data_IF_839647728034
#
_entry.id   IF_839647728034
#
_cell.length_a   1.000
_cell.length_b   1.000
_cell.length_c   1.000
_cell.angle_alpha   90.00
_cell.angle_beta   90.00
_cell.angle_gamma   90.00
#
_symmetry.space_group_name_H-M   'P 1'
#
loop_
_entity.id
_entity.type
_entity.pdbx_description
1 polymer ?
#
# COMPACT_ATOMS: atom_id res chain seq x y z
N UNK A 1 -23.98 -14.65 -1.29
CA UNK A 1 -22.67 -14.95 -1.36
C UNK A 1 -22.32 -15.76 -2.13
N UNK A 2 -21.90 -16.14 -3.35
CA UNK A 2 -20.97 -17.14 -4.90
C UNK A 2 -19.92 -16.99 -3.51
N UNK A 3 -19.98 -18.73 -3.58
CA UNK A 3 -18.52 -19.23 -2.90
C UNK A 3 -17.27 -18.99 -3.81
N UNK A 4 -16.54 -18.12 -3.66
CA UNK A 4 -15.38 -18.16 -4.64
C UNK A 4 -14.15 -18.92 -4.74
N UNK A 5 -13.75 -20.02 -5.59
CA UNK A 5 -13.41 -20.99 -5.32
C UNK A 5 -11.84 -20.99 -4.29
N UNK A 6 -12.01 -22.36 -4.19
CA UNK A 6 -10.44 -22.17 -3.08
C UNK A 6 -9.16 -21.84 -3.81
N UNK A 7 -9.22 -21.99 -5.20
CA UNK A 7 -7.86 -21.56 -6.34
C UNK A 7 -8.24 -20.27 -6.54
N UNK A 8 -8.78 -19.27 -6.67
CA UNK A 8 -9.29 -18.13 -6.72
C UNK A 8 -8.34 -17.58 -5.55
N UNK A 9 -8.94 -18.37 -4.46
CA UNK A 9 -8.28 -17.39 -3.12
C UNK A 9 -7.10 -17.65 -2.68
N UNK A 10 -6.38 -18.81 -3.15
CA UNK A 10 -4.50 -18.67 -3.47
C UNK A 10 -4.16 -18.05 -4.92
N UNK A 11 -4.39 -18.20 -5.45
CA UNK A 11 -4.26 -17.09 -6.43
C UNK A 11 -4.19 -15.74 -6.23
N UNK A 12 -5.26 -15.33 -5.37
CA UNK A 12 -5.11 -13.43 -4.99
C UNK A 12 -4.15 -14.01 -3.94
N UNK A 13 -4.25 -14.37 -3.11
CA UNK A 13 -2.98 -13.99 -1.87
C UNK A 13 -1.52 -14.58 -2.90
N UNK A 14 -1.28 -15.24 -3.65
CA UNK A 14 0.15 -15.28 -4.67
C UNK A 14 0.41 -14.03 -5.32
N UNK A 15 -1.01 -13.41 -5.69
CA UNK A 15 -0.56 -12.33 -7.03
C UNK A 15 -0.61 -11.11 -5.80
N UNK A 16 -1.16 -10.76 -4.93
CA UNK A 16 -0.81 -9.77 -3.68
C UNK A 16 0.29 -9.98 -3.36
N UNK A 17 0.55 -11.08 -3.38
CA UNK A 17 2.12 -11.13 -2.12
C UNK A 17 3.45 -10.70 -2.91
N UNK A 18 2.98 -11.19 -4.18
CA UNK A 18 3.77 -11.49 -5.35
C UNK A 18 4.05 -9.66 -5.61
N UNK A 19 3.28 -8.94 -6.14
CA UNK A 19 3.17 -7.53 -6.04
C UNK A 19 3.49 -6.44 -4.67
N UNK A 20 3.10 -6.99 -4.03
CA UNK A 20 3.77 -6.26 -2.58
C UNK A 20 4.73 -6.28 -2.71
N UNK A 21 5.63 -7.62 -2.39
CA UNK A 21 7.00 -7.39 -2.33
C UNK A 21 7.51 -6.84 -3.60
N UNK A 22 7.48 -6.94 -4.66
CA UNK A 22 7.84 -6.72 -5.89
C UNK A 22 7.94 -5.58 -5.85
N UNK A 23 6.72 -4.21 -5.59
CA UNK A 23 6.46 -3.10 -5.53
C UNK A 23 7.47 -2.42 -3.98
N UNK A 24 7.86 -3.39 -3.10
CA UNK A 24 8.77 -2.71 -2.12
C UNK A 24 10.30 -2.80 -2.85
N UNK A 25 10.48 -3.87 -3.63
CA UNK A 25 12.05 -3.89 -3.54
C UNK A 25 12.22 -3.22 -4.81
N UNK A 26 11.35 -2.61 -6.02
CA UNK A 26 11.31 -1.70 -6.38
C UNK A 26 11.13 -0.18 -5.44
N UNK A 27 10.70 0.03 -4.73
CA UNK A 27 10.78 1.40 -3.99
C UNK A 27 12.68 1.36 -3.24
N UNK A 28 13.07 0.66 -2.84
CA UNK A 28 13.68 0.26 -2.02
C UNK A 28 15.37 0.42 -2.68
N UNK A 29 15.54 -0.76 -3.69
CA UNK A 29 16.59 -0.74 -4.48
C UNK A 29 16.07 0.18 -6.08
N UNK A 30 15.62 0.97 -5.93
CA UNK A 30 15.18 1.78 -7.20
C UNK A 30 15.13 3.21 -6.91
N UNK A 31 13.63 3.49 -6.66
CA UNK A 31 13.36 4.46 -6.11
C UNK A 31 14.27 4.91 -5.12
N UNK A 32 14.20 4.99 -3.85
CA UNK A 32 15.17 5.76 -3.08
C UNK A 32 16.27 5.88 -3.14
N UNK A 33 17.32 5.10 -3.74
CA UNK A 33 18.36 5.38 -4.17
C UNK A 33 18.43 6.30 -5.56
N UNK A 34 17.54 6.59 -6.56
CA UNK A 34 17.39 7.71 -7.40
C UNK A 34 17.08 8.69 -6.80
N UNK A 35 15.94 8.79 -5.98
CA UNK A 35 15.55 10.07 -4.71
C UNK A 35 16.79 10.36 -4.37
N UNK A 36 17.91 9.62 -3.58
CA UNK A 36 19.04 10.24 -2.66
C UNK A 36 19.78 10.60 -3.35
N UNK A 37 20.19 10.39 -5.08
CA UNK A 37 21.00 11.19 -5.64
C UNK A 37 20.75 13.00 -6.14
N UNK A 38 19.04 13.67 -5.51
CA UNK A 38 18.79 14.64 -5.99
C UNK A 38 18.20 15.20 -4.67
N UNK A 39 17.45 14.50 -3.78
CA UNK A 39 17.20 15.15 -2.58
C UNK A 39 18.24 14.60 -1.21
N UNK A 40 18.95 14.83 -1.01
CA UNK A 40 20.23 14.24 0.20
C UNK A 40 20.08 14.66 1.27
N UNK A 41 18.78 15.80 1.59
CA UNK A 41 18.31 16.05 2.53
C UNK A 41 17.28 15.12 3.24
N UNK A 42 16.32 14.39 2.52
CA UNK A 42 15.53 13.73 2.75
C UNK A 42 16.08 12.43 3.31
N UNK A 43 15.53 12.24 4.82
CA UNK A 43 15.46 11.37 5.52
C UNK A 43 15.41 9.55 5.10
N UNK A 44 16.62 8.73 5.40
CA UNK A 44 16.67 7.78 4.11
C UNK A 44 15.29 6.74 4.84
N UNK A 45 14.47 6.79 5.53
CA UNK A 45 12.90 6.16 5.57
C UNK A 45 12.05 6.71 4.53
N UNK A 46 12.12 7.75 4.22
CA UNK A 46 11.11 8.56 3.65
C UNK A 46 11.43 8.16 2.17
N UNK A 47 10.52 7.77 1.37
CA UNK A 47 10.38 7.69 -0.17
C UNK A 47 9.37 8.61 -0.70
N UNK A 48 9.51 9.48 -1.42
CA UNK A 48 8.75 10.40 -2.16
C UNK A 48 7.63 9.62 -3.41
N UNK A 49 7.91 8.33 -3.53
CA UNK A 49 7.23 7.45 -4.66
C UNK A 49 7.28 6.32 -3.45
N UNK A 50 6.33 5.84 -2.22
CA UNK A 50 6.05 4.61 -1.86
C UNK A 50 5.11 3.68 -2.04
N UNK A 51 5.09 3.04 -3.11
CA UNK A 51 4.24 2.17 -4.29
C UNK A 51 3.79 1.02 -2.87
N UNK A 52 3.98 0.14 -2.19
CA UNK A 52 3.81 -0.58 -1.29
C UNK A 52 2.45 -0.41 -0.72
N UNK A 53 2.37 1.11 -0.15
CA UNK A 53 1.00 1.71 0.07
C UNK A 53 -0.01 1.57 -0.83
N UNK A 54 0.32 1.69 -1.91
CA UNK A 54 -0.94 1.43 -3.08
C UNK A 54 -1.45 0.27 -3.13
N UNK A 55 -0.31 -0.82 -2.93
CA UNK A 55 -1.05 -2.29 -3.03
C UNK A 55 -1.76 -2.63 -1.86
N UNK A 56 -1.84 -1.87 -0.80
CA UNK A 56 -2.50 -2.26 0.62
C UNK A 56 -3.85 -1.65 -0.10
N UNK A 57 -3.96 -0.65 -0.04
CA UNK A 57 -5.32 0.05 -0.74
C UNK A 57 -5.94 -0.76 -1.81
N UNK A 58 -5.35 -0.79 -2.83
CA UNK A 58 -5.87 -1.29 -3.84
C UNK A 58 -6.27 -2.92 -3.52
N UNK A 59 -5.43 -3.93 -3.32
CA UNK A 59 -6.07 -5.03 -2.44
C UNK A 59 -7.12 -5.31 -1.09
N UNK A 60 -7.13 -4.27 -0.62
CA UNK A 60 -8.54 -3.87 0.64
C UNK A 60 -9.72 -3.58 -0.58
N UNK A 61 -9.62 -2.25 -1.49
CA UNK A 61 -10.87 -2.06 -2.34
C UNK A 61 -11.00 -3.52 -3.50
N UNK A 62 -10.46 -4.01 -3.60
CA UNK A 62 -10.76 -5.30 -4.76
C UNK A 62 -11.00 -6.25 -4.12
N UNK A 63 -10.51 -7.35 -2.47
CA UNK A 63 -10.87 -8.33 -2.14
C UNK A 63 -11.42 -7.39 -0.65
N UNK A 64 -11.60 -6.45 -0.76
CA UNK A 64 -12.64 -6.11 0.64
C UNK A 64 -11.62 -6.50 1.90
N UNK A 65 -12.40 -7.41 2.89
CA UNK A 65 -11.42 -7.76 4.50
C UNK A 65 -10.60 -9.16 4.08
N UNK A 66 -11.16 -9.71 2.91
CA UNK A 66 -10.13 -10.80 2.56
C UNK A 66 -8.54 -10.26 2.41
N UNK A 67 -8.37 -9.37 2.18
CA UNK A 67 -7.06 -8.65 1.40
C UNK A 67 -6.01 -8.92 2.62
N UNK A 68 -6.75 -9.03 4.04
CA UNK A 68 -6.09 -8.62 4.90
C UNK A 68 -5.18 -9.92 5.62
N UNK A 69 -5.72 -11.29 4.84
CA UNK A 69 -4.63 -12.31 4.87
C UNK A 69 -3.84 -12.32 3.47
N UNK A 70 -4.40 -11.65 2.50
CA UNK A 70 -3.35 -11.90 1.08
C UNK A 70 -2.15 -11.03 1.04
N UNK A 71 -2.17 -10.17 2.45
CA UNK A 71 -1.05 -8.95 2.93
C UNK A 71 -0.33 -9.19 3.35
N UNK A 72 -0.84 -10.35 4.57
CA UNK A 72 0.25 -10.80 5.78
C UNK A 72 1.28 -11.38 5.00
N UNK A 73 1.25 -12.66 3.69
CA UNK A 73 2.77 -12.96 3.68
C UNK A 73 4.18 -11.83 2.72
N UNK A 74 3.45 -11.19 2.12
CA UNK A 74 3.92 -9.98 1.46
C UNK A 74 4.60 -8.93 2.44
N UNK A 75 3.87 -8.47 3.42
CA UNK A 75 4.63 -7.80 5.02
C UNK A 75 5.63 -8.71 5.37
N UNK A 76 5.24 -9.96 5.68
CA UNK A 76 6.06 -10.55 6.38
C UNK A 76 7.40 -11.22 5.74
N UNK A 77 7.55 -10.62 4.62
CA UNK A 77 8.89 -10.93 3.86
C UNK A 77 9.95 -9.45 3.75
N UNK A 78 8.96 -8.98 3.09
CA UNK A 78 9.46 -8.01 3.10
C UNK A 78 10.10 -7.37 4.99
N UNK A 79 9.19 -7.28 5.85
CA UNK A 79 9.62 -7.01 7.22
C UNK A 79 11.16 -8.00 7.68
N UNK A 80 11.38 -9.16 7.45
CA UNK A 80 12.16 -9.88 7.50
C UNK A 80 13.33 -9.23 6.40
N UNK A 81 13.15 -8.57 5.33
CA UNK A 81 14.29 -8.09 4.75
C UNK A 81 14.99 -7.30 5.08
N UNK A 82 13.81 -6.41 5.64
CA UNK A 82 14.23 -4.71 6.70
C UNK A 82 14.95 -5.30 8.01
N UNK A 83 14.54 -6.57 8.53
CA UNK A 83 15.05 -6.16 9.80
C UNK A 83 16.44 -7.63 9.79
N UNK A 84 16.35 -8.05 8.70
CA UNK A 84 17.53 -8.83 8.58
C UNK A 84 18.88 -8.43 7.93
N UNK A 85 18.17 -8.22 6.82
CA UNK A 85 18.91 -7.20 6.09
C UNK A 85 19.55 -6.04 6.21
N UNK A 86 18.71 -5.31 6.65
CA UNK A 86 18.73 -3.54 6.81
C UNK A 86 18.92 -3.11 8.22
N UNK A 87 19.40 -4.06 8.92
CA UNK A 87 18.83 -3.76 10.60
C UNK A 87 17.57 -3.02 11.01
N UNK A 88 16.81 -3.20 10.46
CA UNK A 88 15.13 -2.20 10.82
C UNK A 88 15.00 -2.77 12.09
N UNK A 89 15.07 -1.96 13.27
CA UNK A 89 14.38 -2.06 14.50
C UNK A 89 12.32 -2.34 14.54
N UNK A 90 12.25 -2.56 13.79
CA UNK A 90 10.95 -2.51 13.06
C UNK A 90 9.97 -3.61 14.22
N UNK A 91 9.38 -3.91 14.94
CA UNK A 91 8.61 -5.02 14.78
C UNK A 91 7.48 -5.85 14.28
N UNK A 92 7.24 -6.97 14.05
CA UNK A 92 7.02 -7.50 12.68
C UNK A 92 5.06 -6.81 13.11
N UNK A 93 4.80 -6.25 13.95
CA UNK A 93 3.33 -5.95 14.22
C UNK A 93 3.17 -4.84 14.07
N UNK A 94 4.32 -4.08 13.11
CA UNK A 94 4.13 -2.64 11.98
C UNK A 94 3.60 -3.10 11.05
N UNK A 95 3.65 -4.72 10.61
CA UNK A 95 2.84 -4.98 9.04
C UNK A 95 0.92 -4.98 9.80
N UNK A 96 1.02 -5.74 10.79
CA UNK A 96 -0.66 -5.29 11.31
C UNK A 96 -1.20 -4.07 11.55
N UNK A 97 -0.22 -3.32 11.77
CA UNK A 97 -0.83 -2.16 12.30
C UNK A 97 -1.01 -1.13 10.37
N UNK A 98 -0.31 -1.42 9.80
CA UNK A 98 -0.22 -1.08 8.28
C UNK A 98 -1.28 -1.14 7.62
N UNK A 99 -1.50 -2.56 7.70
CA UNK A 99 -2.31 -3.64 7.12
C UNK A 99 -4.06 -3.10 7.68
N UNK A 100 -4.24 -2.74 9.30
CA UNK A 100 -5.22 -2.45 9.68
C UNK A 100 -5.32 -0.86 9.44
N UNK A 101 -4.65 0.17 9.50
CA UNK A 101 -4.79 1.35 9.19
C UNK A 101 -5.22 1.74 7.79
N UNK A 102 -5.04 0.48 6.53
CA UNK A 102 -5.65 1.09 5.30
C UNK A 102 -7.00 0.30 5.26
N UNK A 103 -6.72 -0.43 5.98
CA UNK A 103 -8.35 -1.06 5.87
C UNK A 103 -9.65 -0.63 6.92
N UNK A 104 -9.34 0.24 7.70
CA UNK A 104 -10.22 1.25 8.30
C UNK A 104 -10.34 2.49 7.62
N UNK A 105 -9.57 3.21 6.85
CA UNK A 105 -9.10 3.84 5.91
C UNK A 105 -10.55 3.86 5.04
N UNK A 106 -10.37 2.49 4.05
CA UNK A 106 -10.86 2.27 2.71
C UNK A 106 -12.69 1.71 3.58
N UNK A 107 -12.75 1.71 4.76
CA UNK A 107 -13.95 1.07 5.24
C UNK A 107 -14.60 2.01 5.86
N UNK A 108 -13.87 3.54 5.88
CA UNK A 108 -14.64 4.56 6.27
C UNK A 108 -14.75 5.48 5.34
N UNK A 109 -14.21 5.56 4.07
CA UNK A 109 -14.25 6.15 2.89
C UNK A 109 -15.91 5.41 2.21
N UNK A 110 -15.54 3.95 1.62
CA UNK A 110 -16.44 3.71 0.92
C UNK A 110 -17.70 3.20 1.86
N UNK A 111 -17.81 3.07 2.95
CA UNK A 111 -18.73 2.51 3.92
C UNK A 111 -19.57 1.62 3.86
N UNK A 112 -17.79 1.00 3.51
CA UNK A 112 -18.29 -0.94 3.40
C UNK A 112 -16.95 -1.50 3.55
N UNK A 113 -16.63 -3.05 4.00
CA UNK A 113 -15.28 -3.99 4.08
C UNK A 113 -15.55 -4.84 2.96
N UNK A 114 -16.71 -5.18 1.92
CA UNK A 114 -16.91 -5.82 0.90
C UNK A 114 -16.34 -4.90 -0.21
N UNK A 115 -15.50 -6.15 -1.30
CA UNK A 115 -14.94 -5.78 -2.26
C UNK A 115 -15.34 -4.71 -3.15
N UNK A 116 -14.78 -4.05 -4.20
CA UNK A 116 -15.04 -3.32 -5.53
C UNK A 116 -15.12 -3.94 -6.44
N UNK A 117 -15.28 -3.98 -7.84
CA UNK A 117 -14.71 -3.99 -8.93
C UNK A 117 -13.95 -3.33 -9.68
N UNK A 118 -13.16 -3.83 -10.39
CA UNK A 118 -11.96 -3.03 -10.97
C UNK A 118 -12.57 -2.28 -12.13
N UNK A 119 -13.60 -2.41 -12.85
CA UNK A 119 -14.52 -1.40 -13.34
C UNK A 119 -14.65 -0.14 -12.84
N UNK A 120 -14.96 -0.34 -11.41
CA UNK A 120 -14.96 1.53 -10.80
C UNK A 120 -13.76 2.15 -10.27
N UNK A 121 -12.84 1.41 -10.52
CA UNK A 121 -11.32 1.89 -10.23
C UNK A 121 -11.18 3.61 -11.04
N UNK A 122 -11.63 3.70 -12.15
CA UNK A 122 -11.45 4.98 -12.79
C UNK A 122 -13.07 5.63 -12.32
N UNK A 123 -14.20 5.36 -11.86
CA UNK A 123 -14.84 6.53 -10.83
C UNK A 123 -14.64 6.84 -9.53
N UNK A 124 -14.16 5.70 -9.12
CA UNK A 124 -13.60 6.08 -7.89
C UNK A 124 -12.11 6.66 -7.23
N UNK A 125 -11.38 6.68 -7.87
CA UNK A 125 -9.94 7.19 -8.16
C UNK A 125 -9.46 8.75 -6.85
N UNK A 126 -10.68 9.13 -7.16
CA UNK A 126 -10.15 10.39 -5.91
C UNK A 126 -10.51 9.98 -4.37
N UNK A 127 -11.53 8.79 -4.49
CA UNK A 127 -12.44 8.41 -3.02
C UNK A 127 -11.46 7.25 -2.30
N UNK A 128 -10.68 6.56 -3.59
CA UNK A 128 -9.09 5.83 -3.10
C UNK A 128 -7.96 6.44 -2.84
N UNK A 129 -8.02 7.87 -3.29
CA UNK A 129 -6.72 8.53 -2.75
C UNK A 129 -7.16 9.24 -1.59
N UNK A 130 -7.99 9.53 -1.42
CA UNK A 130 -8.58 10.02 -0.23
C UNK A 130 -8.19 9.09 1.07
N UNK A 131 -8.48 7.64 1.00
CA UNK A 131 -8.37 6.51 1.36
C UNK A 131 -7.42 6.10 1.96
N UNK A 132 -6.32 6.71 0.94
CA UNK A 132 -5.22 6.04 0.87
C UNK A 132 -4.46 7.68 1.76
N UNK A 133 -4.98 8.87 1.64
CA UNK A 133 -4.27 9.67 3.12
C UNK A 133 -4.67 9.57 3.94
N UNK A 134 -6.07 9.25 4.57
CA UNK A 134 -6.49 8.20 5.83
C UNK A 134 -5.67 7.51 6.40
N UNK A 135 -5.55 6.60 5.46
CA UNK A 135 -4.74 5.43 5.78
C UNK A 135 -3.08 5.72 6.25
N UNK A 136 -2.35 6.75 5.63
CA UNK A 136 -0.95 7.14 5.61
C UNK A 136 -1.54 7.92 7.04
N UNK A 137 -2.01 8.75 7.66
CA UNK A 137 -2.10 9.27 9.02
C UNK A 137 -2.17 8.00 9.79
N UNK A 138 -3.14 7.52 9.85
CA UNK A 138 -3.52 6.23 10.90
C UNK A 138 -2.25 5.03 10.75
N UNK A 139 -1.05 5.12 9.91
CA UNK A 139 -0.65 4.28 9.82
C UNK A 139 0.69 5.14 10.51
N UNK A 140 0.57 6.46 10.34
CA UNK A 140 1.38 7.19 10.99
C UNK A 140 1.15 7.26 12.46
N UNK A 141 0.24 7.15 12.97
CA UNK A 141 -0.44 7.44 14.62
C UNK A 141 -0.32 5.93 15.07
N UNK A 142 -0.85 5.25 14.07
CA UNK A 142 -0.38 3.26 14.88
C UNK A 142 1.08 3.42 14.75
N UNK A 143 2.04 3.45 14.31
CA UNK A 143 3.39 3.56 14.60
C UNK A 143 4.05 4.01 15.67
N UNK A 144 3.24 5.35 15.80
CA UNK A 144 3.41 6.45 17.30
C UNK A 144 3.18 5.75 18.00
N UNK A 145 2.04 5.14 18.45
CA UNK A 145 1.53 4.40 19.73
C UNK A 145 2.23 3.15 19.85
N UNK A 146 2.59 2.53 19.13
CA UNK A 146 3.12 1.14 19.42
C UNK A 146 5.26 1.52 19.77
N UNK A 147 5.30 2.09 19.41
CA UNK A 147 7.02 2.61 19.73
C UNK A 147 7.11 3.54 20.87
N UNK A 148 5.81 4.25 21.40
CA UNK A 148 5.69 5.21 22.44
C UNK A 148 6.38 6.45 21.82
N UNK A 149 6.42 6.65 20.85
CA UNK A 149 6.80 8.28 20.07
C UNK A 149 5.70 9.36 20.62
N UNK A 150 6.47 10.27 20.41
CA UNK A 150 5.38 11.60 21.33
C UNK A 150 5.41 12.69 19.74
N UNK A 151 4.34 13.15 20.03
CA UNK A 151 3.90 13.77 18.80
C UNK A 151 3.76 15.01 18.45
N UNK A 152 5.43 15.08 18.65
CA UNK A 152 6.44 16.56 18.09
C UNK A 152 6.08 17.02 16.91
N UNK A 153 6.73 18.02 16.62
CA UNK A 153 7.70 18.47 15.72
C UNK A 153 8.08 17.57 14.16
N UNK A 154 9.25 16.80 14.86
CA UNK A 154 9.62 15.52 14.54
C UNK A 154 8.49 14.31 13.71
N UNK A 155 7.95 13.96 14.68
CA UNK A 155 6.72 13.11 13.96
C UNK A 155 5.87 13.72 13.01
N UNK A 156 5.54 15.10 13.45
CA UNK A 156 4.62 15.81 12.29
C UNK A 156 5.85 15.93 10.83
N UNK A 157 6.89 16.01 10.88
CA UNK A 157 7.51 15.87 9.46
C UNK A 157 8.13 14.92 8.67
N UNK A 158 7.76 13.91 9.88
CA UNK A 158 7.93 12.61 9.25
C UNK A 158 6.58 12.02 8.54
N UNK A 159 5.94 12.56 9.17
CA UNK A 159 4.17 11.66 8.60
C UNK A 159 4.19 12.38 7.67
N UNK A 160 4.16 13.57 7.63
CA UNK A 160 4.03 14.55 6.28
C UNK A 160 4.75 14.11 5.06
N UNK A 161 6.28 13.70 5.46
CA UNK A 161 6.72 13.13 4.08
C UNK A 161 6.34 11.72 4.26
N UNK A 162 6.06 11.04 4.97
CA UNK A 162 5.33 9.51 4.54
C UNK A 162 3.70 10.15 3.97
N UNK A 163 2.99 11.06 4.17
CA UNK A 163 2.12 11.00 3.62
C UNK A 163 2.39 11.81 1.64
N UNK A 164 3.17 12.40 1.78
CA UNK A 164 3.40 12.97 0.78
C UNK A 164 3.75 11.53 -0.07
N UNK A 165 4.71 10.45 0.28
CA UNK A 165 5.02 9.02 -0.27
C UNK A 165 4.00 8.48 -0.68
N UNK A 166 2.85 8.20 0.53
CA UNK A 166 2.12 6.97 -0.18
C UNK A 166 0.94 7.68 -0.80
N UNK A 167 0.34 9.12 -1.12
CA UNK A 167 -0.45 9.15 -1.71
C UNK A 167 0.05 9.63 -2.82
N UNK A 168 1.38 9.69 -3.47
CA UNK A 168 1.75 9.76 -4.67
C UNK A 168 2.25 8.26 -5.31
N UNK A 169 2.35 7.17 -4.18
CA UNK A 169 2.68 6.02 -4.94
C UNK A 169 1.53 5.31 -5.24
N UNK A 170 0.50 5.65 -4.33
CA UNK A 170 -0.80 4.92 -4.62
C UNK A 170 -1.56 5.86 -5.93
N UNK A 171 -1.34 7.01 -6.06
CA UNK A 171 -1.50 7.56 -7.08
C UNK A 171 -1.14 6.95 -8.41
N UNK A 172 0.48 6.67 -8.74
CA UNK A 172 0.96 5.99 -10.07
C UNK A 172 0.61 4.84 -9.98
N UNK A 173 0.39 3.87 -9.15
CA UNK A 173 0.34 2.58 -9.18
C UNK A 173 -1.42 2.50 -9.74
N UNK A 174 -2.56 3.51 -8.73
CA UNK A 174 -3.91 3.35 -9.23
C UNK A 174 -4.07 4.13 -11.27
N UNK A 175 -2.96 5.13 -11.27
CA UNK A 175 -2.89 5.52 -12.78
C UNK A 175 -2.54 4.44 -13.74
N UNK A 176 -1.44 3.64 -13.15
CA UNK A 176 -1.07 2.54 -13.99
C UNK A 176 -2.21 1.16 -14.30
N UNK A 177 -2.93 0.91 -13.13
CA UNK A 177 -3.50 0.02 -13.28
C UNK A 177 -5.04 0.80 -14.49
N UNK A 178 -5.41 1.85 -14.23
CA UNK A 178 -6.08 2.09 -15.20
C UNK A 178 -5.84 2.16 -17.02
N UNK A 179 -4.62 2.53 -16.87
CA UNK A 179 -3.91 3.05 -18.29
C UNK A 179 -3.78 1.05 -18.57
N UNK A 180 -3.26 0.20 -17.72
CA UNK A 180 -3.55 -1.21 -18.55
C UNK A 180 -4.62 -1.90 -18.54
N UNK A 181 -5.14 -1.85 -17.49
CA UNK A 181 -7.20 -2.09 -17.91
C UNK A 181 -7.66 -1.45 -19.06
N UNK A 182 -6.77 -0.57 -19.26
CA UNK A 182 -7.92 0.11 -20.51
C UNK A 182 -7.01 -0.02 -22.16
N UNK A 183 -5.57 -0.63 -21.83
CA UNK A 183 -5.13 -1.10 -22.87
C UNK A 183 -5.49 -2.70 -23.08
N UNK A 184 -5.57 -2.95 -22.23
CA UNK A 184 -5.73 -4.76 -22.19
C UNK A 184 -7.63 -4.78 -22.61
N UNK A 185 -8.37 -4.18 -22.71
CA UNK A 185 -9.73 -3.88 -22.90
C UNK A 185 -9.58 -3.53 -24.66
N UNK A 186 -8.71 -2.51 -24.83
CA UNK A 186 -8.74 -2.63 -26.71
C UNK A 186 -8.24 -3.29 -27.04
N UNK A 187 -7.03 -3.85 -26.61
CA UNK A 187 -6.54 -5.12 -27.31
C UNK A 187 -7.30 -6.61 -27.59
N UNK A 188 -7.95 -6.89 -26.31
CA UNK A 188 -8.81 -7.88 -26.65
C UNK A 188 -10.12 -7.72 -27.39
N UNK A 189 -10.98 -6.96 -27.91
CA UNK A 189 -11.75 -6.03 -28.35
C UNK A 189 -11.33 -6.30 -30.06
N UNK A 190 -10.42 -6.66 -30.39
CA UNK A 190 -10.09 -6.48 -31.69
C UNK A 190 -9.48 -7.83 -32.15
N UNK A 191 -9.67 -8.97 -31.05
CA UNK A 191 -9.16 -10.43 -31.51
C UNK A 191 -10.71 -11.36 -31.35
#
# INVERSE_FOLDING_TARGET
>A
MRSVSLKAEIEAVFVVTLAYVTLFAVTFLFVMPVQGTYFHWLPMNISLLFLPHGVRLLSIYLFGWKALFYLLPGHIITWAYQSFMLGSEQDVFSAVVSIAASFFAVCLVFRTWTRHSESELRSHWQLILIAGALASIGNGLGHAFIYGGQLDVAWLTLAGGYLIGDVTGLFALLMALIFVSRWYRIWSNKV
#
